data_IF_415638629036
#
_entry.id   IF_415638629036
#
_cell.length_a   1.000
_cell.length_b   1.000
_cell.length_c   1.000
_cell.angle_alpha   90.00
_cell.angle_beta   90.00
_cell.angle_gamma   90.00
#
_symmetry.space_group_name_H-M   'P 1'
#
loop_
_entity.id
_entity.type
_entity.pdbx_description
1 polymer ?
#
# COMPACT_ATOMS: atom_id res chain seq x y z
N UNK A 1 24.35 37.61 71.10
CA UNK A 1 24.28 36.80 69.73
C UNK A 1 24.51 35.71 69.93
N UNK A 2 23.87 34.53 69.60
CA UNK A 2 24.13 33.65 69.30
C UNK A 2 22.70 32.47 67.80
N UNK A 3 23.59 32.18 67.06
CA UNK A 3 22.85 32.32 65.85
C UNK A 3 21.78 31.20 65.84
N UNK A 4 20.88 31.26 65.21
CA UNK A 4 19.67 29.78 64.29
C UNK A 4 20.13 29.23 63.27
N UNK A 5 20.72 27.90 62.93
CA UNK A 5 21.78 27.54 62.07
C UNK A 5 20.14 26.71 61.65
N UNK A 6 20.14 27.51 60.60
CA UNK A 6 18.33 26.71 59.24
C UNK A 6 18.94 25.49 58.55
N UNK A 7 18.55 24.38 58.81
CA UNK A 7 19.68 23.21 58.04
C UNK A 7 18.22 23.48 56.73
N UNK A 8 19.22 23.86 55.13
CA UNK A 8 18.40 23.11 53.86
C UNK A 8 18.18 22.10 53.52
N UNK A 9 17.15 21.75 53.44
CA UNK A 9 16.16 19.95 52.79
C UNK A 9 16.37 20.50 51.60
N UNK A 10 17.35 19.86 50.75
CA UNK A 10 17.48 19.50 49.45
C UNK A 10 16.48 18.46 48.98
N UNK A 11 15.49 18.99 48.11
CA UNK A 11 14.38 17.72 47.90
C UNK A 11 14.60 17.67 46.18
N UNK A 12 15.08 16.29 45.87
CA UNK A 12 15.55 15.78 44.81
C UNK A 12 14.51 15.41 43.76
N UNK A 13 13.90 16.24 42.96
CA UNK A 13 12.84 16.35 42.36
C UNK A 13 13.32 14.84 41.20
N UNK A 14 12.57 13.63 41.50
CA UNK A 14 12.85 12.81 40.18
C UNK A 14 11.90 13.14 39.22
N UNK A 15 12.73 13.71 38.11
CA UNK A 15 12.06 13.81 36.97
C UNK A 15 11.17 12.00 36.25
N UNK A 16 10.56 12.30 36.33
CA UNK A 16 10.01 11.11 35.65
C UNK A 16 9.77 10.72 34.08
N UNK A 17 10.72 9.92 33.42
CA UNK A 17 11.14 9.90 32.05
C UNK A 17 9.94 8.66 31.82
N UNK A 18 8.42 9.79 31.50
CA UNK A 18 7.91 9.08 30.33
C UNK A 18 7.80 8.43 29.03
N UNK A 19 8.38 7.10 29.26
CA UNK A 19 8.42 6.62 27.97
C UNK A 19 7.23 6.73 27.49
N UNK A 20 6.80 7.72 26.11
CA UNK A 20 5.94 7.13 25.28
C UNK A 20 5.66 6.23 24.38
N UNK A 21 5.94 5.20 24.63
CA UNK A 21 5.33 3.72 23.46
C UNK A 21 5.04 4.44 22.35
N UNK A 22 6.33 5.01 21.70
CA UNK A 22 5.50 5.65 20.27
C UNK A 22 4.40 4.37 19.72
N UNK A 23 3.34 4.06 19.94
CA UNK A 23 2.32 3.71 18.99
C UNK A 23 3.09 3.54 17.58
N UNK A 24 3.22 2.07 16.80
CA UNK A 24 3.63 1.92 15.88
C UNK A 24 2.55 2.32 14.82
N UNK A 25 2.98 3.30 13.77
CA UNK A 25 1.51 3.27 12.89
C UNK A 25 1.69 1.49 12.10
N UNK A 26 -0.36 1.34 12.34
CA UNK A 26 -0.34 0.28 11.49
C UNK A 26 0.14 0.14 10.42
N UNK A 27 0.65 -1.00 9.94
CA UNK A 27 1.93 -1.53 9.36
C UNK A 27 1.07 -1.01 7.66
N UNK A 28 1.42 -0.34 6.91
CA UNK A 28 0.87 0.07 5.63
C UNK A 28 0.79 -1.52 4.99
N UNK A 29 -0.62 -1.97 4.89
CA UNK A 29 -1.01 -3.32 4.13
C UNK A 29 -0.71 -3.16 2.75
N UNK A 30 0.64 -4.00 2.06
CA UNK A 30 0.71 -4.25 0.80
C UNK A 30 -0.08 -5.05 0.69
N UNK A 31 -0.83 -4.91 -0.52
CA UNK A 31 -1.74 -6.40 -1.39
C UNK A 31 -0.69 -6.17 -2.68
N UNK A 32 -0.22 -7.77 -3.21
CA UNK A 32 0.38 -7.79 -4.22
C UNK A 32 0.01 -9.12 -4.97
N UNK A 33 -0.45 -9.09 -6.25
CA UNK A 33 -0.64 -9.97 -7.13
C UNK A 33 0.07 -10.19 -8.34
N UNK A 34 0.59 -11.79 -8.01
CA UNK A 34 1.04 -12.19 -9.45
C UNK A 34 0.54 -13.07 -10.26
N UNK A 35 0.23 -12.71 -11.43
CA UNK A 35 -0.44 -13.57 -12.48
C UNK A 35 0.30 -13.36 -13.85
N UNK A 36 0.38 -14.92 -14.44
CA UNK A 36 1.14 -14.78 -15.69
C UNK A 36 2.58 -13.87 -15.70
N UNK A 37 3.48 -14.22 -15.20
CA UNK A 37 4.81 -12.78 -14.77
C UNK A 37 4.50 -11.39 -14.72
N UNK A 38 2.87 -11.21 -14.69
CA UNK A 38 2.91 -9.81 -14.16
C UNK A 38 2.35 -9.55 -12.81
N UNK A 39 2.94 -8.27 -12.07
CA UNK A 39 2.83 -7.89 -10.86
C UNK A 39 1.97 -6.50 -10.73
N UNK A 40 1.05 -6.92 -9.70
CA UNK A 40 0.21 -6.03 -9.39
C UNK A 40 0.19 -5.52 -7.66
N UNK A 41 0.90 -4.32 -7.45
CA UNK A 41 0.31 -3.82 -6.06
C UNK A 41 -0.02 -2.88 -5.60
N UNK A 42 -1.22 -2.73 -4.67
CA UNK A 42 -1.38 -2.05 -3.97
C UNK A 42 -0.79 -1.81 -2.54
N UNK A 43 -0.56 -0.55 -2.23
CA UNK A 43 -0.45 0.27 -0.49
C UNK A 43 -0.81 1.29 -0.25
N UNK A 44 -1.72 0.85 0.67
CA UNK A 44 -2.52 1.51 1.49
C UNK A 44 -1.79 3.35 2.19
N UNK A 45 -0.87 3.28 2.69
CA UNK A 45 -0.02 3.93 3.37
C UNK A 45 1.12 4.10 2.49
N UNK A 46 1.43 4.67 1.76
CA UNK A 46 2.65 5.08 0.63
C UNK A 46 3.32 6.06 1.14
N UNK A 47 3.02 7.16 2.52
CA UNK A 47 3.86 7.93 2.97
C UNK A 47 4.43 9.16 2.03
N UNK A 48 3.24 9.08 1.06
CA UNK A 48 3.49 10.42 0.08
C UNK A 48 2.47 11.48 0.59
N UNK A 49 1.84 11.11 1.43
CA UNK A 49 0.50 12.31 1.43
C UNK A 49 -0.67 11.43 0.49
N UNK A 50 -0.54 10.75 -0.16
CA UNK A 50 -1.81 10.20 -0.72
C UNK A 50 -3.01 8.77 -0.39
N UNK A 51 -3.73 8.46 -0.40
CA UNK A 51 -4.74 7.83 0.41
C UNK A 51 -3.73 6.19 0.20
N UNK A 52 -3.50 6.15 -1.10
CA UNK A 52 -3.21 5.07 -1.66
C UNK A 52 -2.09 4.62 -2.80
N UNK A 53 -1.99 3.93 -3.24
CA UNK A 53 -0.88 3.84 -4.42
C UNK A 53 -0.83 2.95 -4.95
N UNK A 54 -0.95 2.69 -6.39
CA UNK A 54 -1.18 1.17 -7.40
C UNK A 54 0.02 1.39 -8.67
N UNK A 55 0.40 0.22 -8.21
CA UNK A 55 1.56 -0.08 -9.21
C UNK A 55 1.36 -1.70 -10.11
N UNK A 56 1.61 -1.35 -11.45
CA UNK A 56 1.84 -2.38 -12.14
C UNK A 56 2.77 -2.92 -12.82
N UNK A 57 3.35 -3.74 -13.17
CA UNK A 57 4.08 -4.42 -14.32
C UNK A 57 3.76 -5.60 -15.01
N UNK A 58 3.82 -4.96 -16.12
CA UNK A 58 3.22 -6.09 -17.30
C UNK A 58 4.07 -7.23 -17.76
N UNK A 59 2.99 -8.46 -17.51
CA UNK A 59 3.58 -9.57 -17.80
C UNK A 59 4.67 -9.44 -18.71
N UNK A 60 5.43 -10.77 -18.51
CA UNK A 60 7.30 -10.80 -19.06
C UNK A 60 6.42 -12.23 -20.10
N UNK A 61 5.31 -12.81 -20.13
CA UNK A 61 5.17 -14.70 -20.31
C UNK A 61 4.59 -13.99 -22.01
N UNK A 62 5.10 -15.01 -22.91
CA UNK A 62 5.13 -14.90 -24.22
C UNK A 62 3.55 -14.61 -24.63
N UNK A 63 2.54 -15.42 -23.98
CA UNK A 63 1.05 -15.15 -24.60
C UNK A 63 0.63 -13.99 -23.59
N UNK A 64 1.25 -13.00 -23.30
CA UNK A 64 0.33 -12.35 -22.26
C UNK A 64 1.03 -10.75 -23.17
N UNK A 65 0.17 -10.13 -23.12
CA UNK A 65 0.16 -8.91 -24.44
C UNK A 65 0.27 -7.36 -23.16
N UNK A 66 -0.47 -7.22 -22.52
CA UNK A 66 -0.74 -6.27 -21.55
C UNK A 66 -1.47 -6.74 -20.01
N UNK A 67 -0.81 -5.63 -19.53
CA UNK A 67 -1.43 -6.43 -18.07
C UNK A 67 -2.61 -5.17 -17.35
N UNK A 68 -3.52 -5.37 -16.68
CA UNK A 68 -4.56 -3.89 -16.11
C UNK A 68 -4.21 -4.13 -14.19
N UNK A 69 -4.19 -3.34 -13.52
CA UNK A 69 -4.56 -3.40 -12.01
C UNK A 69 -5.72 -3.06 -12.15
N UNK A 70 -6.62 -3.81 -11.86
CA UNK A 70 -8.31 -3.09 -11.40
C UNK A 70 -8.18 -2.64 -10.07
N UNK A 71 -8.93 -1.71 -9.78
CA UNK A 71 -9.44 -1.60 -8.45
C UNK A 71 -10.46 -0.79 -7.82
N UNK A 72 -11.02 -0.05 -6.63
CA UNK A 72 -11.92 0.41 -6.38
C UNK A 72 -11.65 0.99 -5.31
N UNK A 73 -12.42 2.42 -4.84
CA UNK A 73 -12.14 2.97 -3.58
C UNK A 73 -12.98 2.33 -2.86
N UNK A 74 -12.86 3.10 -1.63
CA UNK A 74 -14.28 2.70 -0.29
C UNK A 74 -14.89 3.42 -0.56
N UNK A 75 -16.07 2.92 -0.29
CA UNK A 75 -17.94 3.50 -0.75
C UNK A 75 -18.03 3.68 -1.82
N UNK A 76 -17.21 3.38 -3.16
CA UNK A 76 -17.41 3.18 -4.52
C UNK A 76 -17.38 2.11 -5.06
N UNK A 77 -18.42 1.89 -5.92
CA UNK A 77 -18.12 1.05 -7.03
C UNK A 77 -17.63 0.91 -8.33
N UNK A 78 -17.11 2.20 -8.43
CA UNK A 78 -16.50 2.32 -9.82
C UNK A 78 -15.14 2.07 -9.57
N UNK A 79 -15.17 0.89 -10.73
CA UNK A 79 -14.13 0.01 -11.37
C UNK A 79 -12.76 1.39 -12.23
N UNK A 80 -11.56 1.48 -11.17
CA UNK A 80 -10.67 2.25 -11.97
C UNK A 80 -9.85 1.25 -12.41
N UNK A 81 -9.66 1.75 -14.10
CA UNK A 81 -7.92 0.55 -14.15
C UNK A 81 -6.79 1.65 -14.17
N UNK A 82 -5.06 0.62 -14.15
CA UNK A 82 -4.03 1.26 -14.84
C UNK A 82 -3.92 0.29 -15.30
N UNK A 83 -3.34 0.36 -17.13
CA UNK A 83 -3.30 -0.36 -17.65
C UNK A 83 -1.41 -0.12 -18.30
N UNK A 84 -1.05 -1.41 -18.39
CA UNK A 84 0.31 -1.37 -18.93
C UNK A 84 0.73 -2.47 -20.06
N UNK A 85 1.33 -2.16 -21.20
CA UNK A 85 2.16 -3.51 -22.19
C UNK A 85 3.04 -4.39 -21.54
N UNK A 86 3.40 -5.27 -22.17
CA UNK A 86 4.24 -6.76 -22.22
C UNK A 86 5.59 -5.49 -21.31
N UNK A 87 6.31 -6.39 -20.45
CA UNK A 87 7.43 -5.64 -19.60
C UNK A 87 7.38 -3.99 -19.77
N UNK A 88 6.46 -3.30 -19.61
CA UNK A 88 6.15 -1.97 -19.08
C UNK A 88 5.91 -1.97 -17.86
N UNK A 89 6.02 -0.87 -16.91
CA UNK A 89 4.87 -0.40 -15.44
C UNK A 89 4.83 0.83 -15.75
N UNK A 90 4.07 1.15 -14.62
CA UNK A 90 3.58 2.27 -14.01
C UNK A 90 2.89 2.21 -12.83
N UNK A 91 2.32 3.54 -12.31
CA UNK A 91 2.29 3.41 -11.41
C UNK A 91 1.13 5.13 -11.08
N UNK A 92 0.14 5.03 -10.24
CA UNK A 92 -0.91 6.12 -9.86
C UNK A 92 -0.85 6.47 -8.12
N UNK A 93 -0.95 7.77 -7.57
CA UNK A 93 -0.94 7.93 -6.21
C UNK A 93 -2.94 8.00 -6.12
N UNK A 94 -3.43 7.51 -5.72
CA UNK A 94 -5.07 7.86 -5.69
C UNK A 94 -5.49 8.86 -4.84
N UNK A 95 -6.23 9.53 -5.37
CA UNK A 95 -7.17 10.50 -4.66
C UNK A 95 -8.06 9.87 -3.43
N UNK A 96 -8.20 8.69 -3.05
CA UNK A 96 -9.09 8.06 -2.17
C UNK A 96 -8.73 6.70 -2.16
N UNK A 97 -9.05 5.96 -0.37
CA UNK A 97 -8.32 5.05 0.03
C UNK A 97 -8.89 3.92 -1.15
N UNK A 98 -8.34 3.06 -1.14
CA UNK A 98 -8.47 1.63 -2.55
C UNK A 98 -9.00 0.72 -1.61
N UNK A 99 -9.85 -0.22 -1.71
CA UNK A 99 -10.97 -1.36 -1.16
C UNK A 99 -10.43 -2.49 -1.42
N UNK A 100 -10.33 -2.10 -2.64
CA UNK A 100 -10.17 -3.81 -3.53
C UNK A 100 -9.54 -3.68 -4.74
N UNK A 101 -8.66 -4.50 -5.03
CA UNK A 101 -7.70 -4.47 -6.38
C UNK A 101 -7.72 -5.95 -6.48
N UNK A 102 -7.46 -6.11 -8.35
CA UNK A 102 -7.12 -7.34 -8.97
C UNK A 102 -6.14 -7.21 -10.19
N UNK A 103 -5.43 -8.33 -10.55
CA UNK A 103 -4.43 -8.34 -11.66
C UNK A 103 -5.34 -8.96 -12.92
N UNK A 104 -5.75 -8.43 -13.60
CA UNK A 104 -6.15 -9.10 -15.00
C UNK A 104 -4.62 -8.87 -16.27
N UNK A 105 -4.94 -10.05 -16.53
CA UNK A 105 -3.54 -9.85 -17.96
C UNK A 105 -4.49 -10.62 -19.12
N UNK A 106 -3.97 -9.74 -20.61
CA UNK A 106 -4.08 -9.78 -21.94
C UNK A 106 -3.62 -11.24 -22.35
N UNK A 107 -4.34 -12.47 -22.48
CA UNK A 107 -3.39 -13.46 -23.12
C UNK A 107 -4.05 -13.73 -24.37
N UNK A 108 -3.28 -14.63 -25.23
CA UNK A 108 -3.22 -14.47 -26.95
C UNK A 108 -2.63 -15.85 -26.79
N UNK A 109 -3.52 -17.25 -27.17
CA UNK A 109 -3.08 -18.42 -27.49
C UNK A 109 -2.85 -18.89 -29.15
N UNK A 110 -2.01 -19.31 -29.54
CA UNK A 110 -1.88 -19.48 -31.10
C UNK A 110 -2.93 -19.41 -31.78
N UNK A 111 -4.18 -20.30 -31.20
CA UNK A 111 -5.41 -20.33 -31.81
C UNK A 111 -6.66 -20.10 -31.49
N UNK A 112 -6.30 -19.17 -30.72
CA UNK A 112 -7.40 -18.38 -29.88
C UNK A 112 -7.94 -16.92 -30.09
N UNK A 113 -8.89 -16.31 -29.66
CA UNK A 113 -8.81 -15.02 -29.86
C UNK A 113 -8.41 -14.54 -28.43
N UNK A 114 -7.82 -13.16 -28.12
CA UNK A 114 -7.76 -12.63 -27.08
C UNK A 114 -8.51 -12.74 -25.89
N UNK A 115 -8.37 -12.41 -24.90
CA UNK A 115 -9.33 -12.76 -23.62
C UNK A 115 -8.58 -12.13 -22.21
N UNK A 116 -9.43 -11.40 -21.04
CA UNK A 116 -8.45 -11.35 -20.11
C UNK A 116 -8.57 -12.43 -18.91
N UNK A 117 -8.20 -12.54 -18.52
CA UNK A 117 -7.70 -13.35 -17.50
C UNK A 117 -7.21 -12.88 -16.07
N UNK A 118 -8.07 -12.60 -15.09
CA UNK A 118 -8.36 -11.70 -14.45
C UNK A 118 -8.08 -12.47 -12.60
N UNK A 119 -7.60 -12.24 -11.83
CA UNK A 119 -7.73 -12.89 -10.21
C UNK A 119 -8.82 -12.09 -9.82
N UNK A 120 -9.05 -12.84 -9.23
CA UNK A 120 -10.40 -12.83 -7.71
C UNK A 120 -9.99 -11.49 -7.46
N UNK A 121 -10.64 -10.74 -6.66
CA UNK A 121 -10.50 -9.40 -6.10
C UNK A 121 -9.80 -9.94 -4.73
N UNK A 122 -9.25 -8.68 -4.31
CA UNK A 122 -8.84 -8.97 -3.00
C UNK A 122 -8.63 -7.61 -2.52
N UNK A 123 -9.21 -7.71 -0.95
CA UNK A 123 -9.44 -6.57 -0.20
C UNK A 123 -8.22 -6.08 0.47
N UNK A 124 -8.45 -4.48 0.62
CA UNK A 124 -7.35 -4.40 1.41
C UNK A 124 -7.64 -4.41 3.40
N UNK A 125 -6.80 -4.53 3.36
CA UNK A 125 -7.23 -5.08 5.03
C UNK A 125 -6.43 -3.85 6.27
#
# INVERSE_FOLDING_TARGET
MRGITRRMVVAAASAAVAVTLAVQPAFAAVVQIDRFGATVQLDTAPGNGAPSWVWVYGAGDNWAISTRAQYMYVGSKTIHTLQVGRRKSASVSTPEEVRAIRACVLVKYPRHKEFWSCSEWLASS
#
